data_IF_572631892238
#
_entry.id   IF_572631892238
#
_cell.length_a   1.000
_cell.length_b   1.000
_cell.length_c   1.000
_cell.angle_alpha   90.00
_cell.angle_beta   90.00
_cell.angle_gamma   90.00
#
_symmetry.space_group_name_H-M   'P 1'
#
loop_
_entity.id
_entity.type
_entity.pdbx_description
1 polymer ?
#
# COMPACT_ATOMS: atom_id res chain seq x y z
N UNK A 1 24.64 18.13 -6.64
CA UNK A 1 24.41 17.19 -5.50
C UNK A 1 25.75 16.36 -5.59
N UNK A 2 26.19 15.13 -4.31
CA UNK A 2 27.52 14.99 -4.68
C UNK A 2 27.02 13.63 -4.40
N UNK A 3 27.10 12.40 -5.42
CA UNK A 3 27.62 10.81 -5.45
C UNK A 3 27.89 10.44 -4.12
N UNK A 4 27.14 9.61 -3.39
CA UNK A 4 27.67 8.95 -2.00
C UNK A 4 29.09 7.85 -2.76
N UNK A 5 29.77 7.65 -1.86
CA UNK A 5 30.45 5.96 -1.96
C UNK A 5 29.85 5.11 -1.46
N UNK A 6 30.22 3.72 -1.62
CA UNK A 6 29.66 2.60 -1.51
C UNK A 6 29.43 2.25 0.04
N UNK A 7 30.67 2.76 1.03
CA UNK A 7 29.71 3.02 2.12
C UNK A 7 28.78 3.91 3.06
N UNK A 8 29.03 5.44 2.37
CA UNK A 8 27.65 6.16 2.82
C UNK A 8 26.60 6.11 1.99
N UNK A 9 26.77 4.72 0.78
CA UNK A 9 25.41 4.47 0.31
C UNK A 9 24.69 3.69 1.11
N UNK A 10 25.91 2.10 1.69
CA UNK A 10 24.96 1.36 2.45
C UNK A 10 24.72 1.79 3.38
N UNK A 11 25.42 2.60 3.96
CA UNK A 11 24.75 3.53 5.59
C UNK A 11 23.56 3.96 5.52
N UNK A 12 23.34 5.29 4.17
CA UNK A 12 21.86 5.50 3.92
C UNK A 12 21.32 4.58 3.71
N UNK A 13 20.96 3.80 2.73
CA UNK A 13 20.18 2.61 2.50
C UNK A 13 19.43 2.03 3.56
N UNK A 14 20.82 1.29 4.43
CA UNK A 14 20.44 0.83 5.85
C UNK A 14 19.29 1.90 6.33
N UNK A 15 19.87 2.72 6.91
CA UNK A 15 19.44 3.86 7.93
C UNK A 15 17.65 3.90 7.72
N UNK A 16 17.41 4.44 6.29
CA UNK A 16 16.32 4.08 6.08
C UNK A 16 15.36 2.78 5.58
N UNK A 17 16.06 1.61 5.68
CA UNK A 17 15.61 0.66 5.26
C UNK A 17 15.19 -0.09 6.46
N UNK A 18 16.47 -0.49 7.58
CA UNK A 18 16.48 -1.27 8.58
C UNK A 18 16.35 -0.25 10.05
N UNK A 19 16.35 0.89 9.79
CA UNK A 19 16.48 1.70 11.11
C UNK A 19 18.12 1.76 11.53
N UNK A 20 18.73 1.48 11.04
CA UNK A 20 19.89 0.48 11.49
C UNK A 20 21.35 1.18 10.34
N UNK A 21 22.73 1.81 10.72
CA UNK A 21 23.65 2.08 10.10
C UNK A 21 24.34 0.68 9.08
N UNK A 22 23.68 -0.45 9.52
CA UNK A 22 24.14 -1.33 8.98
C UNK A 22 23.11 -2.50 8.30
N UNK A 23 22.91 -3.00 7.32
CA UNK A 23 21.70 -4.09 7.33
C UNK A 23 21.73 -4.93 8.33
N UNK A 24 20.24 -5.74 8.10
CA UNK A 24 20.38 -7.13 8.96
C UNK A 24 20.64 -7.73 8.58
N UNK A 25 20.85 -8.48 9.28
CA UNK A 25 21.46 -10.08 9.15
C UNK A 25 20.70 -11.37 7.71
N UNK A 26 21.68 -11.14 7.10
CA UNK A 26 20.60 -12.43 6.28
C UNK A 26 20.46 -10.85 4.57
N UNK A 27 20.40 -10.08 5.19
CA UNK A 27 20.06 -8.50 3.91
C UNK A 27 21.59 -8.00 3.70
N UNK A 28 22.68 -8.21 3.62
CA UNK A 28 23.90 -7.43 3.22
C UNK A 28 24.45 -7.79 1.85
N UNK A 29 23.92 -8.84 1.38
CA UNK A 29 24.12 -9.12 -0.29
C UNK A 29 23.25 -8.37 -0.85
N UNK A 30 21.94 -8.38 -0.70
CA UNK A 30 21.10 -7.60 -1.30
C UNK A 30 21.24 -6.31 -1.39
N UNK A 31 21.75 -5.78 -0.12
CA UNK A 31 21.36 -4.14 -0.22
C UNK A 31 22.75 -3.80 -0.40
N UNK A 32 24.16 -4.71 -1.00
CA UNK A 32 25.11 -4.19 -1.63
C UNK A 32 24.68 -4.23 -3.32
N UNK A 33 24.07 -5.23 -3.21
CA UNK A 33 22.82 -5.04 -4.98
C UNK A 33 22.34 -3.65 -5.54
N UNK A 34 21.84 -3.22 -4.00
CA UNK A 34 20.93 -2.29 -4.03
C UNK A 34 21.57 -1.17 -4.14
N UNK A 35 22.13 -1.24 -3.19
CA UNK A 35 23.48 0.30 -3.38
C UNK A 35 24.57 0.31 -5.07
N UNK A 36 24.82 -0.66 -5.87
CA UNK A 36 25.66 -0.96 -6.86
C UNK A 36 23.79 -0.10 -7.78
N UNK A 37 23.06 -1.20 -7.64
CA UNK A 37 22.20 -0.18 -8.37
C UNK A 37 21.72 1.60 -8.48
N UNK A 38 22.01 1.86 -7.42
CA UNK A 38 21.90 3.52 -7.52
C UNK A 38 22.94 4.35 -7.99
N UNK A 39 23.91 3.64 -8.33
CA UNK A 39 25.04 4.29 -8.06
C UNK A 39 25.24 5.58 -7.56
N UNK A 40 24.98 5.33 -5.92
CA UNK A 40 25.74 6.78 -5.45
C UNK A 40 24.64 7.87 -5.35
N UNK A 41 23.79 7.20 -5.93
CA UNK A 41 22.46 8.39 -5.72
C UNK A 41 21.68 8.54 -4.57
N UNK A 42 22.07 9.96 -3.96
CA UNK A 42 21.66 9.89 -2.38
C UNK A 42 19.61 9.68 -2.55
N UNK A 43 18.94 10.21 -3.70
CA UNK A 43 17.81 9.96 -3.33
C UNK A 43 17.01 8.81 -3.91
N UNK A 44 17.55 8.35 -4.75
CA UNK A 44 17.69 6.86 -5.32
C UNK A 44 17.82 5.77 -4.31
N UNK A 45 19.00 5.64 -3.44
CA UNK A 45 19.01 5.41 -2.12
C UNK A 45 17.77 5.53 -1.03
N UNK A 46 17.75 6.68 -0.71
CA UNK A 46 16.44 7.24 0.15
C UNK A 46 15.23 6.46 -0.48
N UNK A 47 14.53 6.88 -1.32
CA UNK A 47 13.47 5.95 -1.94
C UNK A 47 13.48 4.36 -1.91
N UNK A 48 14.26 3.97 -2.48
CA UNK A 48 14.36 2.39 -2.16
C UNK A 48 14.58 1.91 -0.64
N UNK A 49 15.52 2.68 0.01
CA UNK A 49 15.34 2.13 1.82
C UNK A 49 14.27 2.61 2.10
N UNK A 50 13.44 3.41 2.22
CA UNK A 50 12.54 3.86 2.56
C UNK A 50 10.85 3.26 2.27
N UNK A 51 11.03 3.05 1.07
CA UNK A 51 9.73 1.68 0.67
C UNK A 51 10.51 0.08 1.33
N UNK A 52 11.37 0.08 1.54
CA UNK A 52 12.14 -1.27 2.32
C UNK A 52 11.73 -1.19 4.01
N UNK A 53 11.73 -0.34 4.80
CA UNK A 53 11.81 0.32 6.14
C UNK A 53 10.18 -0.70 6.64
N UNK A 54 9.34 -0.77 5.80
CA UNK A 54 8.13 -0.54 6.43
C UNK A 54 7.16 -2.01 6.13
N UNK A 55 8.22 -2.84 5.42
CA UNK A 55 7.46 -4.15 5.13
C UNK A 55 7.34 -5.50 5.73
N UNK A 56 7.52 -5.11 7.43
CA UNK A 56 7.34 -6.67 7.93
C UNK A 56 6.05 -6.10 8.96
N UNK A 57 5.07 -4.99 8.87
CA UNK A 57 3.75 -4.86 9.65
C UNK A 57 2.66 -3.96 8.51
N UNK A 58 2.29 -5.09 7.58
CA UNK A 58 1.14 -4.98 7.20
C UNK A 58 0.58 -6.37 6.71
N UNK A 59 0.60 -7.24 7.52
CA UNK A 59 -0.67 -8.41 6.42
C UNK A 59 -2.15 -8.16 6.38
N UNK A 60 -1.87 -7.44 5.44
CA UNK A 60 -3.08 -7.50 3.90
C UNK A 60 -2.53 -6.48 2.70
N UNK A 61 -1.95 -7.26 2.08
CA UNK A 61 -1.58 -6.91 0.55
C UNK A 61 -3.04 -7.53 0.31
N UNK A 62 -4.13 -7.75 0.20
CA UNK A 62 -5.20 -8.34 -0.75
C UNK A 62 -5.44 -7.86 -2.07
N UNK A 63 -3.79 -8.59 -2.50
CA UNK A 63 -4.36 -8.46 -4.46
C UNK A 63 -5.53 -9.61 -3.98
N UNK A 64 -6.42 -8.92 -5.07
CA UNK A 64 -7.51 -9.87 -5.11
C UNK A 64 -7.34 -10.93 -6.88
N UNK A 65 -8.31 -12.08 -6.57
CA UNK A 65 -8.03 -12.56 -7.59
C UNK A 65 -8.51 -12.01 -9.01
N UNK A 66 -8.42 -11.72 -10.00
CA UNK A 66 -8.93 -10.79 -10.96
C UNK A 66 -9.96 -11.24 -11.68
N UNK A 67 -9.90 -12.61 -11.69
CA UNK A 67 -11.69 -12.93 -12.04
C UNK A 67 -12.56 -12.82 -10.71
N UNK A 68 -12.13 -12.39 -9.58
CA UNK A 68 -13.42 -12.03 -8.94
C UNK A 68 -13.37 -10.71 -8.97
N UNK A 69 -12.55 -9.98 -9.14
CA UNK A 69 -12.57 -8.41 -9.35
C UNK A 69 -13.89 -8.41 -10.75
N UNK A 70 -13.21 -9.14 -11.84
CA UNK A 70 -14.18 -8.84 -12.85
C UNK A 70 -15.21 -8.98 -12.29
N UNK A 71 -15.94 -10.20 -11.63
CA UNK A 71 -17.08 -10.66 -11.20
C UNK A 71 -17.68 -9.71 -10.76
N UNK A 72 -17.49 -8.87 -9.90
CA UNK A 72 -17.98 -7.71 -9.81
C UNK A 72 -18.51 -6.63 -9.75
N UNK A 73 -17.76 -6.34 -10.78
CA UNK A 73 -17.30 -5.02 -11.15
C UNK A 73 -17.58 -4.57 -12.51
N UNK A 74 -17.86 -5.96 -13.47
CA UNK A 74 -18.32 -5.89 -14.66
C UNK A 74 -18.92 -4.97 -15.02
N UNK A 75 -20.72 -5.67 -14.61
CA UNK A 75 -21.48 -4.83 -14.76
C UNK A 75 -21.86 -3.40 -14.44
N UNK A 76 -21.14 -2.98 -14.00
CA UNK A 76 -21.18 -1.11 -13.51
C UNK A 76 -20.02 -0.42 -14.49
N UNK A 77 -18.88 -0.89 -14.33
CA UNK A 77 -17.46 0.08 -14.84
C UNK A 77 -17.01 -1.27 -15.77
N UNK A 78 -17.29 -1.97 -16.74
CA UNK A 78 -16.73 -3.01 -17.77
C UNK A 78 -15.30 -3.30 -17.53
N UNK A 79 -14.93 -3.85 -16.06
CA UNK A 79 -13.99 -4.31 -15.57
C UNK A 79 -12.82 -5.02 -16.26
N UNK A 80 -13.20 -5.17 -17.44
CA UNK A 80 -12.36 -5.87 -17.93
C UNK A 80 -11.21 -5.27 -18.85
N UNK A 81 -12.39 -4.54 -19.54
CA UNK A 81 -11.74 -3.37 -20.43
C UNK A 81 -10.92 -2.23 -19.62
N UNK A 82 -11.85 -2.20 -18.49
CA UNK A 82 -11.06 -0.73 -17.53
C UNK A 82 -9.40 -1.21 -17.08
N UNK A 83 -9.49 -2.29 -16.41
CA UNK A 83 -8.33 -3.74 -15.89
C UNK A 83 -7.10 -3.63 -17.10
N UNK A 84 -7.72 -3.78 -18.31
CA UNK A 84 -6.10 -4.11 -19.70
C UNK A 84 -6.07 -2.67 -19.75
N UNK A 85 -6.70 -1.35 -19.32
CA UNK A 85 -6.40 -0.39 -19.37
C UNK A 85 -5.26 0.27 -18.50
N UNK A 86 -5.40 -0.15 -17.70
CA UNK A 86 -4.78 0.49 -16.18
C UNK A 86 -3.27 -0.28 -16.49
N UNK A 87 -3.56 -1.65 -16.86
CA UNK A 87 -1.94 -2.21 -16.85
C UNK A 87 -1.28 -1.55 -18.16
N UNK A 88 -1.79 -1.10 -19.46
CA UNK A 88 -1.48 -0.82 -20.38
C UNK A 88 -1.03 0.57 -20.18
N UNK A 89 -1.31 1.28 -18.97
CA UNK A 89 -0.55 2.27 -18.29
C UNK A 89 0.37 2.11 -17.13
N UNK A 90 0.50 0.86 -16.84
CA UNK A 90 1.59 0.88 -15.58
C UNK A 90 1.13 1.01 -14.36
N UNK A 91 -0.41 1.07 -14.11
CA UNK A 91 -1.03 1.61 -12.77
C UNK A 91 -1.68 0.40 -11.68
N UNK A 92 -1.31 -0.81 -13.03
CA UNK A 92 -1.69 -1.88 -12.14
C UNK A 92 -0.84 -2.85 -13.15
N UNK A 93 -0.56 -4.28 -12.14
CA UNK A 93 0.24 -5.20 -12.84
C UNK A 93 -0.32 -6.37 -12.67
N UNK A 94 -0.36 -7.72 -13.24
CA UNK A 94 -1.09 -9.11 -12.82
C UNK A 94 0.21 -9.98 -12.39
N UNK A 95 0.21 -10.59 -10.82
CA UNK A 95 1.07 -11.57 -10.58
C UNK A 95 0.49 -12.79 -10.92
N UNK A 96 1.91 -13.97 -11.03
CA UNK A 96 1.93 -15.15 -11.76
C UNK A 96 0.66 -15.86 -11.10
N UNK A 97 0.30 -15.87 -9.73
CA UNK A 97 -1.03 -16.04 -9.48
C UNK A 97 -2.47 -15.90 -9.68
N UNK A 98 -2.36 -14.83 -11.23
CA UNK A 98 -3.66 -14.21 -11.34
C UNK A 98 -4.34 -13.18 -10.30
N UNK A 99 -2.84 -12.86 -9.44
CA UNK A 99 -3.80 -11.64 -8.17
C UNK A 99 -3.74 -10.41 -8.98
N UNK A 100 -4.72 -9.46 -8.82
CA UNK A 100 -4.38 -7.94 -9.74
C UNK A 100 -3.54 -7.15 -8.41
N UNK A 101 -2.92 -6.61 -8.99
CA UNK A 101 -1.66 -5.70 -8.22
C UNK A 101 -1.70 -4.16 -8.21
N UNK A 102 -1.17 -3.25 -7.14
CA UNK A 102 -1.13 -2.10 -7.36
C UNK A 102 0.00 -1.99 -6.93
N UNK A 103 1.09 -0.80 -7.26
CA UNK A 103 2.14 -0.27 -6.78
C UNK A 103 1.85 0.24 -5.40
N UNK A 104 3.23 -0.07 -4.98
CA UNK A 104 2.72 0.76 -3.39
C UNK A 104 2.47 2.40 -2.96
N UNK A 105 3.75 2.97 -4.59
CA UNK A 105 3.21 4.38 -4.35
C UNK A 105 2.27 5.20 -4.25
N UNK A 106 1.16 4.28 -5.82
CA UNK A 106 0.19 4.26 -6.34
C UNK A 106 -0.95 4.35 -5.51
N UNK A 107 -0.59 3.20 -4.55
CA UNK A 107 -1.70 3.15 -3.20
C UNK A 107 -1.53 4.10 -2.31
N UNK A 108 -0.31 4.54 -1.86
CA UNK A 108 0.25 5.68 -0.87
C UNK A 108 -0.24 7.04 -1.84
N UNK A 109 -0.87 7.27 -2.63
CA UNK A 109 -1.52 8.45 -3.20
C UNK A 109 -2.32 8.64 -3.14
N UNK A 110 -3.07 7.07 -4.03
CA UNK A 110 -4.53 7.40 -3.62
C UNK A 110 -4.96 7.13 -2.05
N UNK A 111 -4.38 7.05 -1.19
CA UNK A 111 -5.32 6.41 -0.09
C UNK A 111 -4.68 8.24 0.79
N UNK A 112 -3.69 9.03 0.32
CA UNK A 112 -3.46 10.12 0.55
C UNK A 112 -4.66 11.14 0.04
N UNK A 113 -5.12 11.07 -0.96
CA UNK A 113 -5.94 12.10 -1.74
C UNK A 113 -7.35 11.35 -1.17
N UNK A 114 -7.86 10.54 -0.38
CA UNK A 114 -8.95 10.26 -0.26
C UNK A 114 -8.57 10.52 1.53
N UNK A 115 -7.30 10.84 2.46
CA UNK A 115 -7.33 11.12 3.64
C UNK A 115 -7.21 12.67 3.83
N UNK A 116 -6.86 13.48 2.45
CA UNK A 116 -6.86 14.61 2.45
C UNK A 116 -8.58 15.39 2.65
N UNK A 117 -9.63 14.41 1.79
CA UNK A 117 -10.93 14.92 1.58
C UNK A 117 -11.43 15.00 3.33
N UNK A 118 -11.15 14.47 4.53
CA UNK A 118 -11.23 14.90 5.78
C UNK A 118 -9.72 14.33 6.26
N UNK A 119 -9.07 15.45 6.89
CA UNK A 119 -7.89 14.66 8.10
C UNK A 119 -8.45 13.80 8.87
N UNK A 120 -9.48 14.90 9.76
CA UNK A 120 -9.66 14.42 11.17
C UNK A 120 -10.66 13.79 11.34
N UNK A 121 -11.60 13.52 10.41
CA UNK A 121 -12.67 12.64 10.10
C UNK A 121 -12.99 11.80 9.08
N UNK A 122 -12.88 10.51 9.47
CA UNK A 122 -12.79 9.19 8.44
C UNK A 122 -14.38 9.09 7.86
N UNK A 123 -15.16 9.56 8.56
CA UNK A 123 -16.28 9.33 8.32
C UNK A 123 -16.98 10.51 7.31
N UNK A 124 -16.05 11.65 6.77
CA UNK A 124 -16.45 12.66 5.93
C UNK A 124 -15.54 12.04 4.75
N UNK A 125 -14.94 10.57 4.52
CA UNK A 125 -14.60 10.78 3.10
C UNK A 125 -15.06 9.87 2.04
N UNK A 126 -14.87 10.10 1.12
CA UNK A 126 -15.10 8.93 -0.07
C UNK A 126 -15.31 7.46 0.31
N UNK A 127 -14.17 7.64 0.82
CA UNK A 127 -13.35 5.91 0.87
C UNK A 127 -13.03 5.87 2.49
N UNK A 128 -13.55 4.64 3.49
CA UNK A 128 -12.55 4.16 4.64
C UNK A 128 -12.30 2.90 4.32
N UNK A 129 -10.69 2.27 4.11
CA UNK A 129 -10.10 1.28 4.08
C UNK A 129 -9.79 0.21 5.44
N UNK A 130 -9.28 1.74 6.85
CA UNK A 130 -9.17 0.73 8.02
C UNK A 130 -10.19 0.35 8.35
N UNK A 131 -10.09 -0.75 8.55
CA UNK A 131 -10.67 -1.70 9.79
C UNK A 131 -11.80 -1.15 11.13
N UNK A 132 -10.74 -0.30 11.97
CA UNK A 132 -11.08 0.15 13.12
C UNK A 132 -12.03 1.54 12.38
N UNK A 133 -11.87 2.15 11.56
CA UNK A 133 -12.81 3.32 11.05
C UNK A 133 -13.88 2.85 10.14
N UNK A 134 -14.00 1.77 9.86
CA UNK A 134 -15.41 1.37 9.01
C UNK A 134 -15.73 0.72 10.00
N UNK A 135 -15.00 -0.16 11.17
CA UNK A 135 -15.97 -0.90 11.99
C UNK A 135 -16.69 0.17 13.02
N UNK A 136 -15.83 1.73 13.67
CA UNK A 136 -16.73 2.33 14.47
C UNK A 136 -18.27 3.23 13.32
N UNK A 137 -17.90 3.82 12.05
CA UNK A 137 -18.63 4.42 11.32
C UNK A 137 -19.71 3.52 11.37
N UNK A 138 -19.86 2.27 11.05
CA UNK A 138 -20.83 1.29 10.90
C UNK A 138 -21.82 1.04 12.18
N UNK A 139 -20.62 0.58 13.40
CA UNK A 139 -21.29 0.38 14.69
C UNK A 139 -21.96 1.50 15.53
N UNK A 140 -21.46 2.74 15.19
CA UNK A 140 -22.09 4.06 15.65
C UNK A 140 -23.42 4.70 14.80
N UNK A 141 -23.49 4.15 13.29
CA UNK A 141 -24.11 4.71 12.78
C UNK A 141 -24.04 5.49 11.98
N UNK A 142 -22.17 6.79 12.23
CA UNK A 142 -21.54 7.63 11.60
C UNK A 142 -21.34 7.75 10.44
N UNK A 143 -22.04 6.60 9.33
CA UNK A 143 -22.16 6.84 8.03
C UNK A 143 -22.31 8.81 7.37
N UNK A 144 -22.12 8.77 6.51
CA UNK A 144 -22.26 10.53 5.61
C UNK A 144 -22.68 9.62 4.56
N UNK A 145 -23.19 10.78 3.61
CA UNK A 145 -23.39 10.54 2.42
C UNK A 145 -22.14 10.94 1.18
N UNK A 146 -21.16 11.15 2.26
CA UNK A 146 -20.05 11.32 1.26
C UNK A 146 -19.61 9.76 1.10
N UNK A 147 -19.43 9.16 1.50
CA UNK A 147 -18.72 7.49 1.70
C UNK A 147 -19.59 6.93 0.54
N UNK A 148 -18.89 6.79 -0.89
CA UNK A 148 -19.28 6.16 -1.72
C UNK A 148 -18.39 4.36 -1.57
N UNK A 149 -17.67 3.94 -0.46
CA UNK A 149 -17.14 2.43 -0.37
C UNK A 149 -16.34 2.46 0.87
N UNK A 150 -16.67 1.39 1.28
CA UNK A 150 -16.07 0.71 2.91
C UNK A 150 -15.13 -0.41 2.57
N UNK A 151 -14.51 -0.54 3.31
CA UNK A 151 -13.38 -1.64 3.07
C UNK A 151 -13.55 -2.65 4.79
N UNK A 152 -14.51 -4.09 4.68
CA UNK A 152 -14.89 -4.49 5.84
C UNK A 152 -13.72 -5.68 6.27
N UNK A 153 -12.91 -5.86 7.04
CA UNK A 153 -12.61 -7.60 7.87
C UNK A 153 -13.22 -8.07 8.51
N UNK A 154 -13.81 -8.88 7.65
CA UNK A 154 -14.61 -9.89 8.56
C UNK A 154 -14.34 -11.01 9.60
N UNK A 155 -12.87 -11.02 9.37
CA UNK A 155 -12.24 -11.65 10.38
C UNK A 155 -11.84 -10.89 11.68
N UNK A 156 -11.55 -9.43 11.50
CA UNK A 156 -11.86 -9.01 12.66
C UNK A 156 -13.04 -8.42 13.56
N UNK A 157 -14.12 -8.35 12.67
CA UNK A 157 -15.86 -8.50 13.22
C UNK A 157 -15.72 -9.81 13.93
N UNK A 158 -15.22 -10.79 13.50
CA UNK A 158 -15.24 -12.42 14.62
C UNK A 158 -14.52 -12.20 15.57
N UNK A 159 -13.42 -11.64 15.66
CA UNK A 159 -12.39 -11.79 16.81
C UNK A 159 -13.20 -10.80 18.11
N UNK A 160 -13.81 -9.37 17.69
CA UNK A 160 -14.37 -8.55 18.15
C UNK A 160 -15.49 -8.95 18.80
N UNK A 161 -15.78 -9.05 20.08
CA UNK A 161 -16.93 -9.12 20.69
C UNK A 161 -17.82 -8.12 20.55
N UNK A 162 -17.76 -7.42 19.62
CA UNK A 162 -18.54 -6.29 19.20
C UNK A 162 -20.33 -6.18 18.40
N UNK A 163 -20.74 -6.21 19.45
CA UNK A 163 -22.39 -6.34 19.23
C UNK A 163 -22.67 -4.99 18.45
N UNK A 164 -23.12 -5.13 17.15
CA UNK A 164 -24.01 -4.52 16.75
C UNK A 164 -25.40 -4.11 17.66
N UNK A 165 -25.20 -2.79 18.09
CA UNK A 165 -26.84 -2.00 18.44
C UNK A 165 -27.48 -2.25 17.67
#
# INVERSE_FOLDING_TARGET
MRLLNDDESLELLSRHAFGSKIPLAGFKELALQAVQYCEGNPLALEVLGSSLFKNNTIPHWQSKDIDYVVKILEPDYSATSGIKTLINRCLLSTSPNKKLVMHRLLQDMGKNIVRQESIKSPAKRSRVWLSIDTYNILSKGMGSETIEGLALDMQVLSEGNFAFK
#
